data_IF_352238714512
#
_entry.id   IF_352238714512
#
_cell.length_a   1.000
_cell.length_b   1.000
_cell.length_c   1.000
_cell.angle_alpha   90.00
_cell.angle_beta   90.00
_cell.angle_gamma   90.00
#
_symmetry.space_group_name_H-M   'P 1'
#
loop_
_entity.id
_entity.type
_entity.pdbx_description
1 polymer ?
#
# COMPACT_ATOMS: atom_id res chain seq x y z
N UNK A 1 -16.08 15.92 -48.39
CA UNK A 1 -16.38 14.82 -47.91
C UNK A 1 -15.19 14.60 -46.60
N UNK A 2 -15.52 14.88 -45.38
CA UNK A 2 -14.71 14.89 -44.18
C UNK A 2 -14.86 13.36 -43.42
N UNK A 3 -13.58 12.56 -43.62
CA UNK A 3 -13.76 10.92 -43.08
C UNK A 3 -13.56 11.64 -41.43
N UNK A 4 -14.74 11.31 -40.64
CA UNK A 4 -14.40 11.18 -39.07
C UNK A 4 -13.35 10.02 -38.21
N UNK A 5 -12.70 10.51 -38.71
CA UNK A 5 -11.40 9.41 -37.80
C UNK A 5 -12.38 9.61 -35.63
N UNK A 6 -12.47 8.24 -35.36
CA UNK A 6 -13.40 8.46 -34.07
C UNK A 6 -12.17 8.09 -33.33
N UNK A 7 -11.85 8.92 -32.35
CA UNK A 7 -10.67 8.76 -31.18
C UNK A 7 -10.78 7.68 -30.56
N UNK A 8 -11.61 6.61 -30.19
CA UNK A 8 -11.64 5.60 -29.55
C UNK A 8 -10.34 5.04 -30.55
N UNK A 9 -10.34 4.82 -32.00
CA UNK A 9 -9.59 3.83 -32.50
C UNK A 9 -7.89 3.99 -32.23
N UNK A 10 -7.40 5.41 -31.92
CA UNK A 10 -6.26 5.51 -31.06
C UNK A 10 -5.77 4.86 -29.95
N UNK A 11 -6.69 5.02 -29.16
CA UNK A 11 -6.52 4.49 -27.91
C UNK A 11 -6.27 3.30 -27.33
N UNK A 12 -7.08 2.35 -28.22
CA UNK A 12 -6.70 1.05 -28.18
C UNK A 12 -5.60 0.41 -28.71
N UNK A 13 -4.91 1.03 -29.72
CA UNK A 13 -3.85 1.06 -30.40
C UNK A 13 -2.71 1.34 -29.47
N UNK A 14 -2.41 2.63 -28.72
CA UNK A 14 -1.42 2.81 -27.87
C UNK A 14 -1.29 1.79 -26.75
N UNK A 15 -2.74 1.40 -26.00
CA UNK A 15 -2.53 0.43 -25.08
C UNK A 15 -1.85 -0.83 -25.46
N UNK A 16 -2.48 -1.60 -26.72
CA UNK A 16 -1.93 -2.91 -26.89
C UNK A 16 -0.35 -2.69 -27.63
N UNK A 17 0.48 -1.55 -27.69
CA UNK A 17 1.67 -1.18 -28.26
C UNK A 17 2.62 -1.02 -27.11
N UNK A 18 2.56 -0.70 -26.06
CA UNK A 18 2.93 -0.61 -24.65
C UNK A 18 3.10 -1.05 -24.23
N UNK A 19 2.32 -2.23 -24.26
CA UNK A 19 2.22 -3.70 -22.94
C UNK A 19 3.53 -4.34 -22.88
N UNK A 20 4.77 -4.56 -23.41
CA UNK A 20 5.78 -5.20 -22.92
C UNK A 20 7.00 -4.17 -22.21
N UNK A 21 6.78 -4.53 -21.25
CA UNK A 21 7.75 -4.14 -19.73
C UNK A 21 7.17 -5.14 -18.91
N UNK A 22 8.42 -5.95 -18.45
CA UNK A 22 8.20 -6.62 -16.96
C UNK A 22 7.80 -5.97 -15.90
N UNK A 23 7.13 -4.88 -15.30
CA UNK A 23 7.80 -4.33 -14.42
C UNK A 23 6.53 -3.54 -13.87
N UNK A 24 5.42 -3.73 -14.68
CA UNK A 24 4.02 -3.06 -13.86
C UNK A 24 3.08 -3.65 -13.46
N UNK A 25 2.96 -3.51 -12.21
CA UNK A 25 1.99 -4.84 -11.49
C UNK A 25 0.56 -4.10 -11.76
N UNK A 26 -0.04 -4.45 -12.66
CA UNK A 26 -1.61 -3.73 -12.29
C UNK A 26 -2.30 -4.86 -11.90
N UNK A 27 -2.70 -3.54 -10.68
CA UNK A 27 -4.22 -3.97 -9.99
C UNK A 27 -5.66 -3.86 -10.74
N UNK A 28 -6.00 -4.86 -11.21
CA UNK A 28 -7.41 -5.11 -11.37
C UNK A 28 -8.23 -5.57 -10.25
N UNK A 29 -8.82 -4.32 -9.58
CA UNK A 29 -10.29 -4.90 -8.96
C UNK A 29 -11.48 -5.49 -10.04
N UNK A 30 -11.55 -5.17 -10.86
CA UNK A 30 -12.58 -5.71 -10.98
C UNK A 30 -13.17 -6.80 -11.24
N UNK A 31 -11.41 -7.38 -11.43
CA UNK A 31 -11.63 -9.35 -12.17
C UNK A 31 -11.40 -9.71 -10.69
N UNK A 32 -11.66 -9.00 -9.29
CA UNK A 32 -11.68 -9.51 -8.29
C UNK A 32 -12.57 -8.76 -7.23
N UNK A 33 -13.63 -8.74 -7.39
CA UNK A 33 -14.22 -7.89 -6.20
C UNK A 33 -14.46 -8.73 -5.52
N UNK A 34 -14.13 -7.10 -4.02
CA UNK A 34 -13.94 -8.38 -2.97
C UNK A 34 -15.14 -8.62 -2.54
N UNK A 35 -15.30 -10.31 -2.09
CA UNK A 35 -16.68 -10.87 -2.46
C UNK A 35 -17.01 -10.53 -0.75
N UNK A 36 -18.53 -10.19 -0.60
CA UNK A 36 -19.33 -9.79 0.67
C UNK A 36 -19.44 -10.83 1.46
N UNK A 37 -18.95 -12.04 1.16
CA UNK A 37 -18.72 -13.32 1.90
C UNK A 37 -17.64 -13.53 2.92
N UNK A 38 -17.29 -13.26 4.33
CA UNK A 38 -16.27 -14.10 5.09
C UNK A 38 -15.97 -15.46 5.03
N UNK A 39 -15.02 -15.65 3.92
CA UNK A 39 -14.56 -16.62 3.80
C UNK A 39 -14.18 -17.54 5.09
N UNK A 40 -13.52 -16.40 6.17
CA UNK A 40 -12.93 -16.93 7.41
C UNK A 40 -14.20 -17.82 8.01
N UNK A 41 -15.84 -17.29 7.99
CA UNK A 41 -16.26 -17.85 8.88
C UNK A 41 -16.93 -19.44 8.44
N UNK A 42 -16.59 -19.70 7.26
CA UNK A 42 -16.83 -20.94 6.63
C UNK A 42 -15.78 -22.20 6.77
N UNK A 43 -14.61 -21.07 6.35
CA UNK A 43 -13.25 -22.47 6.61
C UNK A 43 -12.65 -22.82 8.03
N UNK A 44 -13.06 -21.79 9.23
CA UNK A 44 -13.08 -21.60 10.72
C UNK A 44 -14.20 -22.83 11.43
N UNK A 45 -15.45 -22.86 10.44
CA UNK A 45 -16.78 -23.88 10.84
C UNK A 45 -15.97 -25.06 10.27
N UNK A 46 -15.61 -25.13 9.03
CA UNK A 46 -15.35 -26.23 8.76
C UNK A 46 -13.87 -27.00 9.26
N UNK A 47 -13.04 -26.43 9.79
CA UNK A 47 -11.77 -26.93 10.84
C UNK A 47 -12.26 -27.19 12.01
N UNK A 48 -12.82 -26.22 12.50
CA UNK A 48 -13.28 -26.92 13.85
C UNK A 48 -14.65 -28.19 13.68
N UNK A 49 -15.38 -28.56 12.78
CA UNK A 49 -15.84 -29.66 12.47
C UNK A 49 -15.05 -31.15 12.10
N UNK A 50 -13.97 -30.35 11.92
CA UNK A 50 -12.86 -31.47 11.55
C UNK A 50 -12.20 -32.31 12.31
N UNK A 51 -11.49 -30.97 13.53
CA UNK A 51 -11.16 -31.18 14.59
C UNK A 51 -12.12 -31.92 15.69
N UNK A 52 -13.16 -31.93 16.05
CA UNK A 52 -14.59 -32.58 17.05
C UNK A 52 -14.51 -33.44 16.11
N UNK A 53 -14.47 -34.03 15.04
CA UNK A 53 -14.66 -35.50 14.56
C UNK A 53 -13.08 -36.20 14.49
N UNK A 54 -11.95 -35.39 15.07
CA UNK A 54 -10.77 -36.13 15.25
C UNK A 54 -10.77 -36.39 16.67
N UNK A 55 -11.23 -35.92 17.62
CA UNK A 55 -11.04 -36.26 18.99
C UNK A 55 -12.00 -37.69 19.47
N UNK A 56 -13.07 -37.72 18.73
CA UNK A 56 -13.96 -38.85 19.25
C UNK A 56 -13.89 -40.18 18.55
N UNK A 57 -12.49 -40.60 17.87
CA UNK A 57 -12.25 -41.46 17.00
C UNK A 57 -10.67 -42.56 17.26
N UNK A 58 -9.91 -42.06 18.27
CA UNK A 58 -8.94 -42.83 18.94
C UNK A 58 -8.27 -42.21 20.48
N UNK A 59 -8.77 -43.42 20.78
CA UNK A 59 -7.89 -43.41 22.40
C UNK A 59 -6.43 -44.80 21.76
N UNK A 60 -5.09 -43.78 20.96
CA UNK A 60 -4.15 -44.21 20.88
C UNK A 60 -2.98 -43.17 20.45
N UNK A 61 -2.28 -43.17 21.57
CA UNK A 61 -0.73 -42.48 21.67
C UNK A 61 -0.13 -43.22 20.65
N UNK A 62 -0.07 -42.64 18.93
CA UNK A 62 1.13 -42.59 18.43
C UNK A 62 1.16 -41.33 17.34
N UNK A 63 2.38 -40.95 17.75
CA UNK A 63 2.62 -39.63 17.27
C UNK A 63 2.25 -40.02 15.58
N UNK A 64 1.17 -39.10 15.13
CA UNK A 64 1.03 -38.42 14.09
C UNK A 64 1.58 -36.90 13.69
N UNK A 65 2.71 -36.63 13.57
CA UNK A 65 2.91 -35.19 13.21
C UNK A 65 2.29 -34.57 11.87
N UNK A 66 0.99 -33.78 12.52
CA UNK A 66 0.02 -33.73 11.84
C UNK A 66 0.50 -32.37 10.48
N UNK A 67 0.14 -32.84 9.15
CA UNK A 67 0.47 -32.03 8.03
C UNK A 67 0.47 -30.69 8.22
N UNK A 68 -0.24 -30.46 9.38
CA UNK A 68 -0.46 -28.73 10.02
C UNK A 68 1.07 -28.55 10.94
N UNK A 69 1.50 -29.51 11.48
CA UNK A 69 2.61 -29.27 12.21
C UNK A 69 4.05 -29.44 11.86
N UNK A 70 3.73 -29.98 10.47
CA UNK A 70 5.13 -29.87 9.48
C UNK A 70 4.92 -28.84 8.78
N UNK A 71 3.79 -28.32 8.41
CA UNK A 71 3.32 -26.96 7.65
C UNK A 71 3.66 -25.36 8.30
N UNK A 72 3.32 -25.71 9.94
CA UNK A 72 3.85 -24.83 10.79
C UNK A 72 5.77 -24.68 10.92
N UNK A 73 6.15 -26.06 11.16
CA UNK A 73 7.68 -26.48 11.29
C UNK A 73 8.45 -25.46 9.85
N UNK A 74 7.61 -25.85 8.73
CA UNK A 74 8.68 -25.70 7.49
C UNK A 74 8.44 -23.95 7.77
N UNK A 75 6.94 -23.19 7.87
CA UNK A 75 6.91 -21.85 8.18
C UNK A 75 7.69 -20.78 9.36
N UNK A 76 8.27 -21.86 10.62
CA UNK A 76 9.05 -21.68 11.40
C UNK A 76 10.72 -21.79 10.92
N UNK A 77 10.99 -22.77 9.94
CA UNK A 77 12.18 -23.01 9.41
C UNK A 77 12.52 -21.81 8.40
N UNK A 78 11.21 -21.38 7.70
CA UNK A 78 11.12 -19.84 6.68
C UNK A 78 11.64 -18.70 7.16
N UNK A 79 11.12 -19.04 8.29
CA UNK A 79 11.61 -17.40 9.30
C UNK A 79 12.75 -17.18 9.91
N UNK A 80 13.24 -18.44 10.21
CA UNK A 80 15.31 -18.09 10.46
C UNK A 80 16.21 -18.46 10.09
N UNK A 81 16.07 -18.55 8.64
CA UNK A 81 16.47 -17.64 7.38
C UNK A 81 16.75 -16.08 8.32
N UNK A 82 16.90 -15.80 9.01
CA UNK A 82 17.72 -14.39 9.02
C UNK A 82 18.08 -13.76 7.93
N UNK A 83 17.75 -13.15 7.05
CA UNK A 83 18.53 -12.16 6.25
C UNK A 83 18.54 -11.27 6.92
N UNK A 84 20.26 -10.97 7.18
CA UNK A 84 21.02 -10.09 7.89
C UNK A 84 20.23 -9.71 8.63
N UNK A 85 20.73 -9.41 9.81
CA UNK A 85 20.37 -7.96 10.37
C UNK A 85 21.14 -7.00 10.13
N UNK A 86 21.05 -6.26 9.35
CA UNK A 86 21.44 -5.23 8.84
C UNK A 86 20.30 -3.91 9.69
N UNK A 87 20.86 -4.03 10.91
CA UNK A 87 19.56 -2.88 11.47
C UNK A 87 19.25 -2.19 11.24
N UNK A 88 17.92 -1.58 12.42
CA UNK A 88 17.04 -0.37 11.78
C UNK A 88 17.55 0.72 10.77
N UNK A 89 17.69 0.65 9.83
CA UNK A 89 17.55 2.41 9.09
C UNK A 89 16.96 3.49 8.98
N UNK A 90 17.08 4.54 9.24
CA UNK A 90 15.94 5.70 9.43
C UNK A 90 14.39 5.05 8.35
N UNK A 91 14.58 4.61 7.11
CA UNK A 91 13.24 4.35 6.29
C UNK A 91 12.53 3.46 6.86
N UNK A 92 12.97 2.88 7.99
CA UNK A 92 12.16 1.86 8.68
C UNK A 92 11.03 2.32 9.72
N UNK A 93 11.58 3.61 10.50
CA UNK A 93 11.01 4.12 11.01
C UNK A 93 9.96 5.30 10.19
N UNK A 94 10.70 6.20 9.40
CA UNK A 94 9.23 6.44 8.22
C UNK A 94 8.07 5.98 8.07
N UNK A 95 8.24 4.74 7.44
CA UNK A 95 7.33 3.77 6.97
C UNK A 95 6.37 3.72 7.78
N UNK A 96 6.88 3.17 9.29
CA UNK A 96 6.26 2.81 10.48
C UNK A 96 5.13 4.34 11.03
N UNK A 97 5.92 5.83 10.79
CA UNK A 97 5.34 6.69 10.85
C UNK A 97 4.16 6.92 9.62
N UNK A 98 4.26 6.71 8.91
CA UNK A 98 3.48 6.85 7.56
C UNK A 98 2.08 5.56 7.89
N UNK A 99 2.69 4.34 8.27
CA UNK A 99 1.39 3.66 8.76
C UNK A 99 0.73 3.97 9.59
N UNK A 100 1.12 4.71 10.72
CA UNK A 100 0.55 4.78 11.77
C UNK A 100 0.10 6.52 11.69
N UNK A 101 0.44 7.46 10.65
CA UNK A 101 -0.29 8.46 10.06
C UNK A 101 -1.73 8.12 9.18
N UNK A 102 -1.60 7.08 8.56
CA UNK A 102 -3.12 6.54 7.97
C UNK A 102 -3.82 5.91 8.71
N UNK A 103 -3.61 5.65 9.88
CA UNK A 103 -4.49 5.07 10.43
C UNK A 103 -5.58 5.76 11.48
N UNK A 104 -4.62 7.42 11.85
CA UNK A 104 -4.95 8.39 12.67
C UNK A 104 -5.60 9.51 11.87
N UNK A 105 -5.75 9.64 11.01
CA UNK A 105 -5.71 10.95 9.93
C UNK A 105 -7.51 10.83 10.27
N UNK A 106 -8.54 10.87 11.15
CA UNK A 106 -9.65 11.33 11.35
C UNK A 106 -10.35 10.17 10.52
N UNK A 107 -10.27 9.15 9.38
CA UNK A 107 -10.94 8.65 8.50
C UNK A 107 -10.42 7.35 8.57
N UNK A 108 -11.72 6.55 8.61
CA UNK A 108 -11.71 5.21 8.85
C UNK A 108 -11.80 4.65 7.34
N UNK A 109 -10.39 4.13 6.77
CA UNK A 109 -10.28 3.51 5.65
C UNK A 109 -11.22 2.38 5.32
N UNK A 110 -11.48 2.20 4.16
CA UNK A 110 -12.01 0.78 3.55
C UNK A 110 -11.27 0.24 3.18
N UNK A 111 -11.42 -1.53 3.02
CA UNK A 111 -10.33 -2.31 2.53
C UNK A 111 -10.08 -2.18 1.01
N UNK A 112 -10.47 -1.29 0.54
CA UNK A 112 -10.25 -0.54 -1.32
C UNK A 112 -8.89 0.20 -1.23
N UNK A 113 -9.62 1.04 0.09
CA UNK A 113 -8.49 1.98 0.18
C UNK A 113 -7.01 1.68 0.88
N UNK A 114 -7.35 0.73 1.38
CA UNK A 114 -5.91 -0.06 2.56
C UNK A 114 -5.34 -0.72 0.85
N UNK A 115 -5.97 -1.27 0.64
CA UNK A 115 -4.75 -1.64 -0.74
C UNK A 115 -4.40 -0.74 -1.72
N UNK A 116 -5.28 0.11 -1.70
CA UNK A 116 -4.41 1.23 -2.82
C UNK A 116 -3.30 1.82 -1.85
N UNK A 117 -3.40 2.10 -0.39
CA UNK A 117 -2.03 2.54 0.03
C UNK A 117 -0.61 1.52 0.27
N UNK A 118 -1.38 0.04 0.47
CA UNK A 118 -0.41 -1.18 0.39
C UNK A 118 0.48 -0.35 -1.11
N UNK A 119 -0.28 -0.77 -2.04
CA UNK A 119 0.25 -0.47 -3.73
C UNK A 119 1.10 0.97 -3.32
N UNK A 120 0.57 2.10 -3.27
CA UNK A 120 1.65 3.21 -3.32
C UNK A 120 2.47 2.91 -1.91
N UNK A 121 2.41 2.33 -0.93
CA UNK A 121 3.81 2.20 -0.10
C UNK A 121 5.09 1.83 -1.00
N UNK A 122 4.04 0.40 -1.45
CA UNK A 122 5.43 -0.43 -2.47
C UNK A 122 6.18 0.25 -3.76
N UNK A 123 5.59 1.53 -4.43
CA UNK A 123 5.81 1.97 -5.28
C UNK A 123 7.16 3.03 -4.85
N UNK A 124 6.89 4.27 -3.85
CA UNK A 124 7.20 4.60 -2.79
C UNK A 124 8.34 4.03 -1.65
N UNK A 125 8.32 3.29 -1.92
CA UNK A 125 9.74 2.73 -0.71
C UNK A 125 11.20 3.12 -1.14
N UNK A 126 11.44 3.59 -2.75
CA UNK A 126 13.05 3.57 -2.96
C UNK A 126 12.74 5.57 -1.99
N UNK A 127 11.58 5.85 -2.78
CA UNK A 127 11.60 7.61 -2.12
C UNK A 127 11.70 7.46 -0.53
N UNK A 128 11.45 6.19 0.14
CA UNK A 128 10.80 7.01 1.66
C UNK A 128 12.20 6.51 2.49
N UNK A 129 13.12 5.48 1.48
CA UNK A 129 13.88 5.11 2.62
C UNK A 129 15.54 6.10 1.78
N UNK A 130 15.42 6.59 0.55
CA UNK A 130 16.42 7.30 0.06
C UNK A 130 17.12 6.12 -0.87
N UNK A 131 17.71 7.01 -2.47
CA UNK A 131 18.37 5.40 -2.80
C UNK A 131 19.27 4.88 -2.85
N UNK A 132 20.34 5.25 -2.10
CA UNK A 132 21.67 4.83 -1.21
C UNK A 132 21.40 3.62 -0.53
N UNK A 133 20.63 4.05 0.70
CA UNK A 133 20.13 3.00 1.57
C UNK A 133 18.45 1.82 0.58
N UNK A 134 18.05 2.46 0.22
CA UNK A 134 17.28 1.80 -0.21
C UNK A 134 17.96 0.54 -1.32
N UNK A 135 19.23 0.80 -2.33
CA UNK A 135 19.55 -0.31 -3.01
C UNK A 135 20.46 -1.05 -1.85
N UNK A 136 21.59 -0.38 -1.21
CA UNK A 136 22.14 -1.61 -0.02
C UNK A 136 21.47 -2.27 0.63
N UNK A 137 20.03 -1.72 0.95
CA UNK A 137 19.64 -2.98 2.11
C UNK A 137 18.01 -3.47 0.96
N UNK A 138 17.66 -3.65 -0.02
CA UNK A 138 17.08 -3.95 -1.08
C UNK A 138 15.87 -5.22 -0.82
N UNK A 139 16.95 -5.93 -0.51
CA UNK A 139 16.89 -7.65 -0.03
C UNK A 139 15.76 -7.89 0.98
N UNK A 140 16.33 -6.99 2.28
CA UNK A 140 15.75 -6.66 3.41
C UNK A 140 14.32 -5.83 3.31
N UNK A 141 14.30 -4.70 2.52
CA UNK A 141 13.33 -3.99 2.68
C UNK A 141 12.13 -4.52 2.18
N UNK A 142 12.38 -5.30 0.87
CA UNK A 142 11.26 -6.15 -0.04
C UNK A 142 10.83 -7.55 0.77
N UNK A 143 11.62 -8.11 1.23
CA UNK A 143 11.16 -9.15 1.86
C UNK A 143 10.41 -8.96 3.36
N UNK A 144 10.30 -7.69 3.97
CA UNK A 144 9.98 -7.21 5.01
C UNK A 144 8.39 -7.15 4.31
N UNK A 145 8.19 -6.49 3.04
CA UNK A 145 7.13 -6.02 2.34
C UNK A 145 6.71 -7.05 1.73
N UNK A 146 7.13 -8.25 1.84
CA UNK A 146 6.34 -9.42 0.61
C UNK A 146 6.28 -9.04 -0.74
N UNK A 147 7.62 -8.30 -0.74
CA UNK A 147 7.40 -8.17 -2.46
C UNK A 147 9.02 -8.69 -3.05
N UNK A 148 8.95 -9.32 -4.20
CA UNK A 148 9.49 -9.99 -4.78
C UNK A 148 10.37 -9.20 -5.68
N UNK A 149 10.33 -8.25 -6.25
CA UNK A 149 10.93 -7.09 -7.12
C UNK A 149 10.76 -5.89 -6.55
N UNK A 150 11.34 -4.93 -6.96
CA UNK A 150 11.27 -3.59 -6.57
C UNK A 150 9.65 -2.94 -7.76
N UNK A 151 9.09 -2.13 -7.12
CA UNK A 151 8.04 -1.56 -8.00
C UNK A 151 7.98 -0.18 -7.56
N UNK A 152 7.80 0.36 -8.82
CA UNK A 152 8.37 2.33 -8.97
C UNK A 152 6.35 2.91 -9.14
N UNK A 153 5.66 2.06 -9.99
CA UNK A 153 4.35 2.37 -10.23
C UNK A 153 3.18 1.97 -10.12
N UNK A 154 2.77 2.27 -10.07
CA UNK A 154 0.79 2.40 -9.47
C UNK A 154 -0.30 2.93 -10.50
N UNK A 155 -0.87 1.74 -10.96
CA UNK A 155 -2.14 2.15 -12.04
C UNK A 155 -3.59 1.74 -11.38
N UNK A 156 -4.22 2.68 -10.88
CA UNK A 156 -5.42 2.08 -10.77
C UNK A 156 -6.66 2.35 -11.68
N UNK A 157 -7.27 1.53 -11.64
CA UNK A 157 -8.28 1.68 -12.61
C UNK A 157 -9.89 1.05 -11.55
N UNK A 158 -10.61 1.98 -11.41
CA UNK A 158 -11.70 1.98 -10.57
C UNK A 158 -12.70 2.88 -11.01
N UNK A 159 -14.42 2.23 -10.76
CA UNK A 159 -15.53 3.22 -11.20
C UNK A 159 -15.60 4.75 -10.80
N UNK A 160 -16.78 4.99 -11.25
CA UNK A 160 -16.54 6.47 -10.87
C UNK A 160 -17.30 6.48 -8.54
N UNK A 161 -16.51 7.22 -7.65
CA UNK A 161 -16.96 7.22 -6.53
C UNK A 161 -16.21 6.33 -5.60
N UNK A 162 -15.51 5.51 -6.34
CA UNK A 162 -14.91 4.11 -5.18
C UNK A 162 -13.65 4.77 -4.11
N UNK A 163 -13.89 6.43 -3.44
CA UNK A 163 -12.92 6.68 -2.76
C UNK A 163 -11.36 6.79 -3.12
N UNK A 164 -11.11 6.66 -4.68
CA UNK A 164 -9.49 6.97 -5.19
C UNK A 164 -9.08 8.57 -4.72
N UNK A 165 -9.66 9.49 -4.90
CA UNK A 165 -9.19 10.89 -4.66
C UNK A 165 -8.67 10.96 -3.31
N UNK A 166 -9.82 10.88 -2.13
CA UNK A 166 -9.89 10.36 -0.82
C UNK A 166 -7.90 9.37 -0.29
N UNK A 167 -8.22 8.29 -1.01
CA UNK A 167 -7.10 7.72 -0.85
C UNK A 167 -5.82 8.33 -1.08
N UNK A 168 -5.65 8.97 -2.44
CA UNK A 168 -4.46 9.59 -2.94
C UNK A 168 -4.65 10.72 -1.72
N UNK A 169 -5.42 11.58 -1.24
CA UNK A 169 -5.32 12.95 -0.11
C UNK A 169 -4.91 12.38 1.01
N UNK A 170 -5.16 10.88 1.73
CA UNK A 170 -4.54 10.57 2.82
C UNK A 170 -3.13 9.95 2.26
N UNK A 171 -2.74 9.18 1.56
CA UNK A 171 -1.32 8.75 0.97
C UNK A 171 -0.58 10.05 1.31
N UNK A 172 -0.58 11.02 0.18
CA UNK A 172 -0.07 12.34 0.05
C UNK A 172 0.64 12.82 1.40
N UNK A 173 -0.84 12.93 2.15
CA UNK A 173 -0.80 13.45 3.34
C UNK A 173 -0.04 12.83 4.36
N UNK A 174 0.23 11.83 4.78
CA UNK A 174 0.49 10.79 5.58
C UNK A 174 2.22 10.78 5.12
N UNK A 175 2.63 10.61 3.35
CA UNK A 175 3.91 10.56 3.06
C UNK A 175 4.21 12.08 3.50
N UNK A 176 4.41 13.35 3.26
CA UNK A 176 4.75 14.73 3.16
C UNK A 176 5.07 14.93 4.78
N UNK A 177 3.97 13.91 5.76
CA UNK A 177 4.26 14.12 7.27
C UNK A 177 5.75 13.19 7.77
N UNK A 178 5.32 12.14 7.21
CA UNK A 178 6.25 10.93 7.81
C UNK A 178 7.70 10.98 7.09
N UNK A 179 7.99 11.80 5.86
CA UNK A 179 8.96 11.14 5.27
C UNK A 179 9.58 13.01 5.09
N UNK A 180 11.18 12.81 5.87
CA UNK A 180 12.01 14.51 5.04
C UNK A 180 12.66 14.32 3.24
N UNK A 181 12.21 15.71 3.72
CA UNK A 181 12.84 16.41 2.19
C UNK A 181 11.76 15.75 0.97
N UNK A 182 10.69 15.64 1.08
CA UNK A 182 9.75 14.56 0.29
C UNK A 182 8.98 15.87 -0.30
N UNK A 183 9.35 15.70 -2.09
CA UNK A 183 8.61 16.23 -2.86
C UNK A 183 7.26 15.38 -4.02
N UNK A 184 5.73 16.15 -3.82
CA UNK A 184 4.89 15.52 -4.42
C UNK A 184 4.26 16.41 -5.71
N UNK A 185 4.35 16.03 -7.06
CA UNK A 185 3.26 16.96 -7.94
C UNK A 185 2.24 15.98 -8.44
N UNK A 186 0.59 16.74 -8.00
CA UNK A 186 -0.14 16.12 -8.84
C UNK A 186 -0.44 16.74 -9.93
N UNK A 187 -1.12 16.14 -11.06
CA UNK A 187 -1.52 16.79 -12.39
C UNK A 187 -2.57 15.92 -12.54
N UNK A 188 -3.83 16.71 -13.46
CA UNK A 188 -4.64 16.39 -13.58
C UNK A 188 -5.36 17.10 -15.09
N UNK A 189 -6.29 16.70 -15.64
CA UNK A 189 -7.04 17.04 -16.82
C UNK A 189 -6.84 18.83 -16.53
N UNK A 190 -7.60 19.42 -15.59
CA UNK A 190 -7.64 20.21 -14.84
C UNK A 190 -7.73 20.37 -14.27
N UNK A 191 -6.91 22.41 -13.67
CA UNK A 191 -6.38 22.41 -12.81
C UNK A 191 -7.35 22.85 -11.14
N UNK A 192 -8.51 23.03 -11.58
CA UNK A 192 -9.45 22.27 -10.42
C UNK A 192 -9.95 21.11 -9.61
N UNK A 193 -9.44 20.21 -10.47
CA UNK A 193 -9.06 18.68 -9.85
C UNK A 193 -7.86 18.74 -9.08
N UNK A 194 -6.79 19.06 -9.49
CA UNK A 194 -5.83 19.21 -8.69
C UNK A 194 -5.61 20.26 -7.84
N UNK A 195 -5.94 21.43 -7.60
CA UNK A 195 -5.93 22.08 -6.63
C UNK A 195 -7.20 21.76 -5.36
N UNK A 196 -8.17 21.02 -5.79
CA UNK A 196 -9.08 20.20 -5.34
C UNK A 196 -8.80 19.23 -4.37
N UNK A 197 -7.57 18.59 -4.78
CA UNK A 197 -6.63 17.79 -4.19
C UNK A 197 -5.58 18.10 -3.30
N UNK A 198 -4.80 19.33 -3.59
CA UNK A 198 -4.30 19.45 -2.84
C UNK A 198 -5.04 20.32 -1.67
N UNK A 199 -6.13 21.00 -1.86
CA UNK A 199 -6.92 21.32 -0.64
C UNK A 199 -7.69 20.07 0.09
N UNK A 200 -7.32 19.39 -0.32
CA UNK A 200 -7.70 17.93 0.23
C UNK A 200 -6.73 17.47 1.42
N UNK A 201 -5.49 17.12 0.86
CA UNK A 201 -4.42 16.98 1.35
C UNK A 201 -4.24 18.14 2.61
N UNK A 202 -3.95 19.38 2.39
CA UNK A 202 -4.15 20.64 3.64
C UNK A 202 -5.18 20.10 4.62
N UNK A 203 -6.41 19.67 4.67
CA UNK A 203 -7.29 19.40 5.44
C UNK A 203 -7.00 17.71 6.40
N UNK A 204 -6.56 16.75 5.22
CA UNK A 204 -5.82 15.48 6.04
C UNK A 204 -4.60 16.03 6.67
N UNK A 205 -3.51 17.32 6.30
CA UNK A 205 -2.69 17.55 7.46
C UNK A 205 -2.92 17.82 8.58
N UNK A 206 -3.98 18.95 8.50
CA UNK A 206 -4.83 19.56 9.87
C UNK A 206 -5.52 18.87 10.35
N UNK A 207 -5.26 17.67 9.93
CA UNK A 207 -6.45 17.14 10.86
C UNK A 207 -5.47 15.71 11.66
N UNK A 208 -4.59 15.96 11.11
CA UNK A 208 -3.57 15.55 12.34
C UNK A 208 -3.06 16.19 13.51
N UNK A 209 -2.76 15.66 14.73
CA UNK A 209 -2.48 16.69 16.10
C UNK A 209 -0.94 16.89 15.44
N UNK A 210 -0.79 18.41 15.76
CA UNK A 210 0.37 19.12 15.16
C UNK A 210 0.25 19.05 13.88
N UNK A 211 0.02 18.68 12.60
CA UNK A 211 -0.21 18.94 11.54
C UNK A 211 -0.38 20.26 11.06
N UNK A 212 -1.20 21.02 11.37
CA UNK A 212 -1.28 22.05 11.00
C UNK A 212 -0.21 23.16 11.31
N UNK A 213 0.77 23.02 12.64
CA UNK A 213 1.94 23.89 12.92
C UNK A 213 2.94 23.24 11.78
N UNK A 214 2.86 22.54 11.07
CA UNK A 214 3.74 22.24 10.06
C UNK A 214 3.73 22.99 8.83
N UNK A 215 2.19 23.45 8.78
CA UNK A 215 2.27 24.09 7.25
C UNK A 215 2.95 24.89 7.11
N UNK A 216 4.11 25.37 6.25
CA UNK A 216 5.04 26.46 6.22
C UNK A 216 4.10 27.45 5.20
N UNK A 217 3.70 26.74 4.45
CA UNK A 217 3.10 27.61 3.23
C UNK A 217 1.97 27.21 2.58
N UNK A 218 0.73 27.51 1.73
CA UNK A 218 -0.31 27.29 1.41
C UNK A 218 -0.36 28.20 0.09
N UNK A 219 -0.83 27.84 -1.19
CA UNK A 219 -1.36 28.85 -2.07
C UNK A 219 -2.46 27.81 -2.99
N UNK A 220 -2.40 28.16 -3.84
CA UNK A 220 -3.37 27.31 -5.17
C UNK A 220 -2.84 26.48 -5.74
N UNK A 221 -1.77 26.82 -5.80
CA UNK A 221 -0.62 25.92 -6.80
C UNK A 221 0.11 24.24 -5.98
N UNK A 222 0.50 25.21 -4.80
CA UNK A 222 1.71 24.74 -4.05
C UNK A 222 1.68 24.91 -2.59
N UNK A 223 1.79 23.58 -1.48
CA UNK A 223 1.83 23.02 -0.32
C UNK A 223 3.09 22.94 0.03
N UNK A 224 3.80 23.85 1.19
CA UNK A 224 4.76 23.28 1.70
C UNK A 224 4.92 22.89 3.59
N UNK A 225 5.34 21.64 3.65
CA UNK A 225 5.22 21.19 4.74
C UNK A 225 6.49 21.18 5.51
N UNK A 226 6.65 21.47 6.86
CA UNK A 226 8.17 21.48 7.58
C UNK A 226 8.14 19.90 7.82
N UNK A 227 9.25 19.05 7.17
CA UNK A 227 9.34 17.90 6.88
C UNK A 227 9.43 16.68 8.42
N UNK A 228 9.32 15.42 8.74
CA UNK A 228 9.49 14.60 9.64
C UNK A 228 10.42 15.58 10.74
N UNK A 229 10.36 15.84 11.69
CA UNK A 229 11.32 16.25 13.13
C UNK A 229 10.90 14.77 13.97
N UNK A 230 12.49 14.24 14.08
CA UNK A 230 12.97 13.07 15.26
C UNK A 230 12.30 13.66 16.01
N UNK A 231 10.73 13.19 16.96
CA UNK A 231 10.57 13.59 18.54
C UNK A 231 11.98 12.76 19.08
N UNK A 232 12.12 13.48 19.80
CA UNK A 232 13.19 13.25 20.99
C UNK A 232 12.61 12.92 22.39
N UNK A 233 11.95 11.57 22.12
CA UNK A 233 11.41 10.66 23.55
C UNK A 233 12.39 10.10 23.92
#
# INVERSE_FOLDING_TARGET
>A
MASRCKLGDIFSKFVARNLRSDYQTYVDITKNPPSFETPFATELAALQRSATRAVETSGSKRLLTSRLDLFLQKKRRGANSRGGDDGAIPGDAYVRELCRLLDIMGLERTASQKTFHKAFLRATLAHIYGSADFERHRTRILSRHGITAPQYEVLIVTPRRWGKTTSVGMFVAALLLSTPEMWVSIFSTGQRASSGLLDMVYKMVCAVPGGSARVARKNQEQLFIKGYEKRNT
#
